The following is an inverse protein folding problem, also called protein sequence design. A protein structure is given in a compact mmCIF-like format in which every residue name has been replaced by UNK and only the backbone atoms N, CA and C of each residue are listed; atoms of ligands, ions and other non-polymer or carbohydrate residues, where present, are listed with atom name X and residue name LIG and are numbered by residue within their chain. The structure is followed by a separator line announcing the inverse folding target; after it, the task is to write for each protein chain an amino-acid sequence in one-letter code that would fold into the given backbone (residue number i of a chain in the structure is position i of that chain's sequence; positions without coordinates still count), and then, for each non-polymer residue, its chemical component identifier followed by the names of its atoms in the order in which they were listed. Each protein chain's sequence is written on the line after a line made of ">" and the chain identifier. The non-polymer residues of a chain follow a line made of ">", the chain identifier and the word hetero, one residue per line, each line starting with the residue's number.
data_IF_752416152406
#
_entry.id   IF_752416152406
#
_cell.length_a   1.000
_cell.length_b   1.000
_cell.length_c   1.000
_cell.angle_alpha   90.00
_cell.angle_beta   90.00
_cell.angle_gamma   90.00
#
_symmetry.space_group_name_H-M   'P 1'
#
loop_
_entity.id
_entity.type
_entity.pdbx_description
1 polymer ?
#
# COMPACT_ATOMS: atom_id res chain seq x y z
N UNK A 1 9.23 9.81 5.72
CA UNK A 1 9.64 10.85 6.56
C UNK A 1 8.38 11.77 7.11
N UNK A 2 7.38 12.18 6.51
CA UNK A 2 6.05 12.86 7.07
C UNK A 2 5.45 12.07 7.82
N UNK A 3 5.14 10.97 6.99
CA UNK A 3 4.53 9.41 7.84
C UNK A 3 5.18 8.75 9.30
N UNK A 4 6.61 9.40 9.12
CA UNK A 4 7.25 8.72 10.38
C UNK A 4 7.10 9.79 11.67
N UNK A 5 7.02 10.83 10.96
CA UNK A 5 6.85 12.00 11.69
C UNK A 5 5.93 12.26 12.89
N UNK A 6 4.46 11.95 11.50
CA UNK A 6 3.34 11.95 12.59
C UNK A 6 3.00 10.54 13.14
N UNK A 7 3.54 9.51 12.96
CA UNK A 7 3.01 8.46 13.98
C UNK A 7 4.13 8.67 14.59
N UNK A 8 5.28 9.65 15.04
CA UNK A 8 6.10 10.06 16.43
C UNK A 8 5.27 11.15 17.16
N UNK A 9 4.14 11.83 16.68
CA UNK A 9 3.43 12.49 17.30
C UNK A 9 4.16 13.75 17.15
N UNK A 10 4.80 13.89 16.04
CA UNK A 10 5.30 15.63 15.89
C UNK A 10 4.97 16.19 14.96
N UNK A 11 5.03 17.28 14.74
CA UNK A 11 4.75 18.18 13.54
C UNK A 11 5.19 17.96 12.29
N UNK A 12 4.66 17.57 11.60
CA UNK A 12 5.42 16.95 10.23
C UNK A 12 5.63 17.82 9.38
N UNK A 13 5.47 19.16 9.39
CA UNK A 13 5.96 20.15 8.54
C UNK A 13 6.64 20.67 8.60
N UNK A 14 7.11 20.90 10.07
CA UNK A 14 8.00 21.68 10.68
C UNK A 14 9.15 20.82 10.19
N UNK A 15 8.80 19.44 10.81
CA UNK A 15 10.24 18.25 10.97
C UNK A 15 10.72 18.23 9.60
N UNK A 16 9.83 18.18 8.66
CA UNK A 16 10.59 17.87 6.90
C UNK A 16 11.39 19.57 6.62
N UNK A 17 10.15 20.35 6.91
CA UNK A 17 11.44 21.74 6.66
C UNK A 17 12.75 21.55 7.34
N UNK A 18 13.05 21.33 8.17
CA UNK A 18 14.18 21.40 8.92
C UNK A 18 15.13 20.38 8.42
N UNK A 19 14.48 19.33 8.25
CA UNK A 19 15.37 18.45 7.59
C UNK A 19 16.13 18.48 6.13
N UNK A 20 14.84 19.14 5.28
CA UNK A 20 15.33 19.82 3.97
C UNK A 20 16.55 20.93 4.14
N UNK A 21 16.60 21.66 5.16
CA UNK A 21 17.60 22.55 5.39
C UNK A 21 19.02 22.42 6.10
N UNK A 22 18.65 21.01 6.51
CA UNK A 22 19.79 20.37 7.14
C UNK A 22 21.12 19.68 6.01
N UNK A 23 22.29 19.77 6.43
CA UNK A 23 23.21 18.76 5.57
C UNK A 23 22.57 17.47 4.72
N UNK A 24 23.35 17.17 3.87
CA UNK A 24 22.81 15.68 3.29
C UNK A 24 23.39 14.78 4.46
N UNK A 25 22.35 13.56 4.61
CA UNK A 25 22.33 12.65 5.50
C UNK A 25 22.17 12.78 6.82
N UNK A 26 21.21 13.69 7.17
CA UNK A 26 20.62 14.20 8.42
C UNK A 26 19.14 13.83 7.86
N UNK A 27 18.44 13.53 8.87
CA UNK A 27 16.95 12.95 9.38
C UNK A 27 16.78 13.12 10.87
N UNK A 28 15.42 12.19 10.92
CA UNK A 28 14.69 12.47 11.88
C UNK A 28 15.15 11.27 12.49
N UNK A 29 15.74 11.14 13.95
CA UNK A 29 15.25 9.78 14.65
C UNK A 29 14.05 10.07 15.36
N UNK A 30 12.82 8.62 14.86
CA UNK A 30 12.00 9.05 15.19
C UNK A 30 11.38 8.43 16.81
N UNK A 31 12.55 7.67 17.62
CA UNK A 31 12.63 7.90 19.16
C UNK A 31 12.83 8.98 20.06
N UNK A 32 13.65 9.90 19.70
CA UNK A 32 13.92 10.99 20.32
C UNK A 32 13.33 12.26 19.53
N UNK A 33 12.77 12.27 18.36
CA UNK A 33 12.22 13.03 17.94
C UNK A 33 13.70 14.15 17.21
N UNK A 34 14.78 14.08 17.17
CA UNK A 34 15.88 14.80 17.13
C UNK A 34 16.82 14.74 15.96
N UNK A 35 17.01 15.84 14.98
CA UNK A 35 17.32 15.67 13.16
C UNK A 35 19.17 15.44 14.08
N UNK A 36 19.26 13.97 13.41
CA UNK A 36 20.34 13.49 13.64
C UNK A 36 21.36 13.22 12.25
N UNK A 37 22.80 13.11 12.79
CA UNK A 37 23.26 12.58 11.46
C UNK A 37 22.92 10.94 11.06
N UNK A 38 22.12 10.43 10.28
CA UNK A 38 21.77 9.31 10.35
C UNK A 38 22.62 7.91 9.93
N UNK A 39 23.37 8.04 9.81
CA UNK A 39 24.82 7.15 9.63
C UNK A 39 26.26 7.32 10.97
N UNK A 40 25.58 8.72 11.31
CA UNK A 40 26.58 7.73 12.80
C UNK A 40 26.03 7.44 13.58
N UNK A 41 24.51 7.79 13.82
CA UNK A 41 23.62 6.79 14.95
C UNK A 41 23.50 5.92 14.40
N UNK A 42 23.22 5.02 13.07
CA UNK A 42 23.37 3.98 12.76
C UNK A 42 21.94 3.72 12.00
N UNK A 43 21.25 4.60 11.85
CA UNK A 43 19.83 4.26 11.44
C UNK A 43 20.44 4.87 9.68
N UNK A 44 20.44 3.79 9.28
CA UNK A 44 20.82 3.45 7.78
C UNK A 44 19.83 2.27 7.31
N UNK A 45 19.79 2.68 5.60
CA UNK A 45 19.10 1.85 4.92
C UNK A 45 19.44 1.09 4.17
N UNK A 46 20.04 -0.24 3.41
CA UNK A 46 20.83 -0.51 2.57
C UNK A 46 19.77 -0.26 0.65
N UNK A 47 20.57 1.00 -0.44
CA UNK A 47 20.82 1.33 -1.13
C UNK A 47 19.44 0.94 -2.03
N UNK A 48 19.79 -0.95 -2.03
CA UNK A 48 19.08 -1.80 -2.50
C UNK A 48 16.83 -1.33 -2.16
N UNK A 49 17.22 -1.39 -1.10
CA UNK A 49 16.03 -1.41 -0.20
C UNK A 49 14.91 -0.18 -1.03
N UNK A 50 16.13 0.94 -0.97
CA UNK A 50 14.98 2.30 -0.93
C UNK A 50 15.08 2.32 -2.56
N UNK A 51 16.03 1.81 -3.31
CA UNK A 51 15.94 1.96 -4.85
C UNK A 51 14.73 1.33 -5.04
N UNK A 52 14.78 0.19 -5.24
CA UNK A 52 13.67 -0.57 -5.21
C UNK A 52 12.17 -1.00 -4.87
N UNK A 53 12.16 0.23 -3.86
CA UNK A 53 10.89 0.19 -3.49
C UNK A 53 10.15 1.39 -4.31
N UNK A 54 11.32 2.38 -4.29
CA UNK A 54 10.89 3.44 -4.86
C UNK A 54 10.13 3.64 -6.70
N UNK A 55 11.18 2.75 -7.07
CA UNK A 55 11.27 1.83 -8.94
C UNK A 55 9.88 1.21 -9.06
N UNK A 56 9.39 0.34 -7.79
CA UNK A 56 8.21 -0.32 -7.88
C UNK A 56 7.07 0.75 -7.57
N UNK A 57 7.09 1.72 -6.80
CA UNK A 57 5.87 2.35 -6.15
C UNK A 57 5.50 3.10 -7.44
N UNK A 58 6.71 3.97 -8.51
CA UNK A 58 7.00 4.52 -9.70
C UNK A 58 6.20 3.52 -10.89
N UNK A 59 6.10 2.23 -11.05
CA UNK A 59 6.03 1.46 -12.26
C UNK A 59 4.02 1.43 -11.64
N UNK A 60 4.14 0.94 -10.92
CA UNK A 60 2.54 1.10 -10.16
C UNK A 60 1.54 2.07 -10.37
N UNK A 61 2.44 2.97 -10.07
CA UNK A 61 1.53 4.45 -10.46
C UNK A 61 1.24 5.13 -12.29
N UNK A 62 2.49 4.86 -12.42
CA UNK A 62 2.39 4.99 -13.92
C UNK A 62 1.13 4.13 -14.36
N UNK A 63 1.22 2.56 -14.31
CA UNK A 63 0.60 2.02 -14.58
C UNK A 63 -1.25 2.69 -14.16
N UNK A 64 -1.39 2.72 -12.97
CA UNK A 64 -2.43 3.66 -11.92
C UNK A 64 -3.10 4.29 -12.88
N UNK A 65 -2.02 5.55 -13.44
CA UNK A 65 -2.65 6.80 -14.00
C UNK A 65 -2.57 6.84 -15.35
N UNK A 66 -2.01 5.95 -16.32
CA UNK A 66 -2.33 5.58 -17.76
C UNK A 66 -3.66 4.56 -17.98
N UNK A 67 -4.19 3.84 -16.81
CA UNK A 67 -5.07 2.88 -17.21
C UNK A 67 -6.32 3.46 -17.19
N UNK A 68 -6.88 3.63 -18.30
CA UNK A 68 -8.65 4.64 -18.09
C UNK A 68 -9.71 3.58 -17.82
N UNK A 69 -9.51 2.31 -18.02
CA UNK A 69 -10.65 1.41 -17.93
C UNK A 69 -10.41 0.16 -16.97
N UNK A 70 -11.08 -0.42 -16.10
CA UNK A 70 -10.98 -1.20 -14.91
C UNK A 70 -12.41 -1.97 -15.45
N UNK A 71 -12.36 -3.31 -15.44
CA UNK A 71 -13.14 -3.97 -15.69
C UNK A 71 -13.67 -5.26 -14.77
N UNK A 72 -14.40 -4.96 -13.99
CA UNK A 72 -14.52 -6.39 -13.25
C UNK A 72 -16.16 -7.24 -12.89
N UNK A 73 -15.87 -8.68 -12.65
CA UNK A 73 -16.71 -9.48 -12.63
C UNK A 73 -17.94 -9.32 -11.88
N UNK A 74 -19.24 -9.05 -11.77
CA UNK A 74 -20.23 -9.16 -10.82
C UNK A 74 -19.68 -10.27 -10.27
N UNK A 75 -20.29 -10.04 -8.54
CA UNK A 75 -20.04 -10.74 -7.24
C UNK A 75 -21.20 -12.32 -7.70
N UNK A 76 -20.74 -13.32 -7.61
CA UNK A 76 -22.19 -13.94 -7.89
C UNK A 76 -22.80 -14.20 -6.57
N UNK A 77 -23.96 -14.23 -6.80
CA UNK A 77 -24.56 -14.35 -5.62
C UNK A 77 -24.38 -16.15 -5.32
N UNK A 78 -23.87 -16.28 -4.08
CA UNK A 78 -23.93 -17.42 -3.55
C UNK A 78 -25.50 -18.02 -3.29
N UNK A 79 -25.91 -19.08 -4.20
CA UNK A 79 -27.31 -19.35 -4.16
C UNK A 79 -27.26 -19.75 -2.77
N UNK A 80 -28.31 -19.55 -1.21
CA UNK A 80 -28.43 -20.21 -0.65
C UNK A 80 -28.40 -21.67 -0.76
N UNK A 81 -27.66 -22.75 -1.13
CA UNK A 81 -27.95 -23.97 -0.75
C UNK A 81 -29.31 -24.22 -0.34
N UNK A 82 -30.25 -24.61 -0.71
CA UNK A 82 -32.23 -24.72 -0.74
C UNK A 82 -31.70 -26.01 0.10
N UNK A 83 -30.97 -26.41 1.22
CA UNK A 83 -31.39 -27.25 2.26
C UNK A 83 -32.76 -26.98 2.70
N UNK A 84 -33.67 -27.99 2.20
CA UNK A 84 -34.99 -28.32 2.18
C UNK A 84 -35.91 -28.94 1.12
N UNK A 85 -35.90 -30.08 1.04
CA UNK A 85 -36.41 -30.89 0.03
C UNK A 85 -37.91 -30.23 -0.53
N UNK A 86 -38.32 -30.84 -1.37
CA UNK A 86 -39.81 -31.25 -1.46
C UNK A 86 -39.89 -31.98 -3.10
N UNK A 87 -39.66 -33.49 -3.69
CA UNK A 87 -39.90 -33.55 -4.56
C UNK A 87 -41.00 -33.28 -5.80
N UNK A 88 -40.56 -33.30 -6.66
CA UNK A 88 -41.72 -33.34 -8.30
C UNK A 88 -41.17 -33.01 -8.95
N UNK A 89 -40.76 -34.15 -9.85
CA UNK A 89 -41.79 -34.57 -10.60
C UNK A 89 -41.54 -34.55 -12.87
N UNK A 90 -40.83 -35.24 -13.04
CA UNK A 90 -41.18 -35.41 -14.83
C UNK A 90 -39.88 -34.24 -15.47
N UNK A 91 -39.30 -35.44 -16.16
CA UNK A 91 -39.27 -35.65 -17.54
C UNK A 91 -39.08 -34.17 -18.24
N UNK A 92 -37.69 -34.60 -19.10
CA UNK A 92 -37.75 -35.07 -20.60
C UNK A 92 -35.96 -35.15 -21.07
N UNK A 93 -35.64 -36.29 -21.53
CA UNK A 93 -34.57 -37.02 -21.99
C UNK A 93 -34.08 -36.26 -23.23
N UNK A 94 -32.81 -35.83 -23.48
CA UNK A 94 -32.22 -35.37 -24.14
C UNK A 94 -31.96 -34.99 -25.81
N UNK A 95 -31.89 -34.14 -26.41
CA UNK A 95 -31.48 -34.21 -28.03
C UNK A 95 -30.27 -33.21 -28.35
N UNK A 96 -29.16 -34.03 -28.59
CA UNK A 96 -28.09 -33.65 -29.25
C UNK A 96 -26.90 -32.54 -29.09
#
# INVERSE_FOLDING_TARGET
>A
MRQLAENSGLEAAVIVDQVRKSSNGSGLNAETGEIVNMIKVGIVDPVKVTRTALENAASIAGTALTTSVLIADIPEKKEEAAMGGHGHGGGMPGMY
#
